data_IF_855455615349
#
_entry.id   IF_855455615349
#
_cell.length_a   1.000
_cell.length_b   1.000
_cell.length_c   1.000
_cell.angle_alpha   90.00
_cell.angle_beta   90.00
_cell.angle_gamma   90.00
#
_symmetry.space_group_name_H-M   'P 1'
#
loop_
_entity.id
_entity.type
_entity.pdbx_description
1 polymer ?
#
# COMPACT_ATOMS: atom_id res chain seq x y z
N UNK A 1 5.03 -0.03 -15.26
CA UNK A 1 4.65 0.79 -13.96
C UNK A 1 4.14 -0.63 -12.65
N UNK A 2 4.68 -0.75 -11.92
CA UNK A 2 3.96 -1.49 -10.85
C UNK A 2 2.89 -1.16 -10.09
N UNK A 3 1.58 -1.86 -10.74
CA UNK A 3 0.63 -0.84 -9.47
C UNK A 3 0.87 -1.34 -8.25
N UNK A 4 1.24 -2.10 -7.83
CA UNK A 4 1.27 -2.59 -6.47
C UNK A 4 1.88 -1.35 -5.74
N UNK A 5 2.91 -0.17 -6.26
CA UNK A 5 3.16 0.58 -5.66
C UNK A 5 2.43 2.00 -5.70
N UNK A 6 1.74 1.73 -6.71
CA UNK A 6 0.44 3.09 -6.75
C UNK A 6 -0.53 2.53 -5.44
N UNK A 7 -0.64 1.46 -5.36
CA UNK A 7 -1.88 0.78 -4.20
C UNK A 7 -1.03 1.42 -2.98
N UNK A 8 0.32 0.81 -2.71
CA UNK A 8 0.97 1.63 -1.03
C UNK A 8 0.62 2.76 -1.39
N UNK A 9 1.09 3.63 -2.49
CA UNK A 9 1.44 5.03 -1.92
C UNK A 9 -0.33 5.42 -1.91
N UNK A 10 -0.95 4.64 -2.12
CA UNK A 10 -2.13 5.17 -2.27
C UNK A 10 -3.01 4.84 -0.28
N UNK A 11 -2.64 3.83 -0.07
CA UNK A 11 -3.02 3.08 1.65
C UNK A 11 -2.18 3.62 2.40
N UNK A 12 -1.28 4.27 2.46
CA UNK A 12 -0.50 4.69 3.40
C UNK A 12 -0.99 5.98 3.77
N UNK A 13 -1.69 6.19 3.32
CA UNK A 13 -2.48 7.81 3.74
C UNK A 13 -3.69 7.75 4.69
N UNK A 14 -3.84 7.94 5.70
CA UNK A 14 -5.03 7.39 6.58
C UNK A 14 -6.54 8.22 6.14
N UNK A 15 -6.30 9.32 5.79
CA UNK A 15 -7.63 9.90 5.11
C UNK A 15 -8.21 9.10 4.05
N UNK A 16 -6.89 8.62 2.56
CA UNK A 16 -7.73 8.04 1.60
C UNK A 16 -7.92 6.52 2.38
N UNK A 17 -7.52 5.90 3.01
CA UNK A 17 -7.87 4.85 3.80
C UNK A 17 -8.87 4.62 4.47
N UNK A 18 -9.69 5.87 5.19
CA UNK A 18 -10.94 5.89 5.57
C UNK A 18 -11.73 6.00 4.68
N UNK A 19 -11.54 6.94 3.68
CA UNK A 19 -12.78 7.09 2.46
C UNK A 19 -12.62 5.33 1.68
N UNK A 20 -11.66 4.49 1.37
CA UNK A 20 -11.46 3.59 1.04
C UNK A 20 -12.87 2.78 2.08
N UNK A 21 -12.63 2.87 2.82
CA UNK A 21 -13.23 2.01 4.21
C UNK A 21 -14.83 2.47 3.93
N UNK A 22 -15.51 3.27 3.88
CA UNK A 22 -16.67 4.42 3.95
C UNK A 22 -17.21 3.28 2.35
N UNK A 23 -16.29 3.84 1.12
CA UNK A 23 -16.78 3.25 -0.06
C UNK A 23 -17.01 1.22 0.47
N UNK A 24 -16.20 0.57 0.67
CA UNK A 24 -16.26 -0.46 1.12
C UNK A 24 -17.67 -1.07 2.06
N UNK A 25 -18.12 -0.17 2.68
CA UNK A 25 -19.04 -0.47 3.68
C UNK A 25 -20.33 0.06 3.01
N UNK A 26 -20.44 0.85 2.06
CA UNK A 26 -21.43 0.74 1.44
C UNK A 26 -21.82 0.07 0.69
N UNK A 27 -20.98 -1.32 0.48
CA UNK A 27 -21.42 -2.10 -0.47
C UNK A 27 -22.19 -1.95 -1.94
N UNK A 28 -23.30 -2.59 -2.06
CA UNK A 28 -23.45 -3.01 -3.45
C UNK A 28 -25.02 -1.39 -3.06
N UNK A 29 -25.50 -0.62 -2.52
CA UNK A 29 -25.45 0.76 -2.35
C UNK A 29 -25.28 1.94 -3.06
N UNK A 30 -23.95 1.33 -2.79
CA UNK A 30 -22.80 2.92 -3.73
C UNK A 30 -22.99 3.95 -2.37
N UNK A 31 -22.19 4.96 -2.69
CA UNK A 31 -21.96 6.14 -1.70
C UNK A 31 -21.90 7.24 -2.77
N UNK A 32 -22.34 8.31 -2.69
CA UNK A 32 -22.42 9.76 -3.28
C UNK A 32 -20.94 10.76 -3.08
N UNK A 33 -20.61 11.54 -3.42
CA UNK A 33 -19.38 12.27 -3.32
C UNK A 33 -20.33 13.32 -1.86
N UNK A 34 -21.36 13.78 -1.83
CA UNK A 34 -21.91 14.10 -1.17
C UNK A 34 -22.09 13.78 0.25
N UNK A 35 -22.14 12.35 0.50
CA UNK A 35 -22.00 11.73 1.83
C UNK A 35 -20.87 11.54 2.17
N UNK A 36 -20.22 11.71 0.51
CA UNK A 36 -18.15 10.92 1.09
C UNK A 36 -17.65 12.52 1.81
N UNK A 37 -18.31 13.69 1.73
CA UNK A 37 -17.91 14.94 2.32
C UNK A 37 -18.65 14.90 3.80
N UNK A 38 -19.89 14.46 3.90
CA UNK A 38 -20.36 14.67 4.90
C UNK A 38 -19.92 13.51 6.18
N UNK A 39 -19.07 12.42 5.84
CA UNK A 39 -18.50 10.86 6.03
C UNK A 39 -17.00 11.55 6.65
N UNK A 40 -16.08 12.54 5.92
CA UNK A 40 -15.14 13.39 5.53
C UNK A 40 -14.69 14.50 6.58
N UNK A 41 -15.69 14.87 7.07
CA UNK A 41 -15.81 16.21 7.44
C UNK A 41 -14.63 16.86 8.51
N UNK A 42 -14.92 15.98 9.59
CA UNK A 42 -13.96 16.01 10.35
C UNK A 42 -12.07 15.42 9.93
N UNK A 43 -12.40 14.88 9.11
CA UNK A 43 -10.90 14.62 8.41
C UNK A 43 -10.62 15.83 7.28
N UNK A 44 -10.96 16.94 7.64
CA UNK A 44 -11.33 18.51 6.77
C UNK A 44 -10.66 18.04 5.30
N UNK A 45 -11.37 17.40 4.66
CA UNK A 45 -11.27 16.96 2.99
C UNK A 45 -12.23 17.82 2.45
N UNK A 46 -11.71 18.52 1.56
CA UNK A 46 -13.02 19.07 0.52
C UNK A 46 -13.45 18.21 -0.26
N UNK A 47 -14.53 18.81 -1.65
CA UNK A 47 -14.86 18.18 -2.59
C UNK A 47 -13.97 18.22 -3.72
N UNK A 48 -12.53 18.77 -3.91
CA UNK A 48 -11.46 18.75 -4.35
C UNK A 48 -10.70 17.54 -4.06
N UNK A 49 -10.29 17.53 -2.83
CA UNK A 49 -9.48 16.10 -2.31
C UNK A 49 -10.17 14.85 -2.51
N UNK A 50 -11.52 15.09 -2.00
CA UNK A 50 -12.22 13.30 -2.30
C UNK A 50 -12.28 13.39 -3.90
N UNK A 51 -12.59 13.95 -5.01
CA UNK A 51 -12.66 13.93 -6.25
C UNK A 51 -11.39 12.91 -6.68
N UNK A 52 -10.65 14.05 -6.25
CA UNK A 52 -8.63 13.50 -6.39
C UNK A 52 -8.32 12.10 -6.10
N UNK A 53 -8.91 11.92 -5.01
CA UNK A 53 -8.79 10.50 -4.34
C UNK A 53 -9.68 9.54 -5.06
N UNK A 54 -11.28 9.97 -5.09
CA UNK A 54 -11.82 8.77 -6.24
C UNK A 54 -11.29 8.55 -7.99
N UNK A 55 -10.64 9.84 -8.47
CA UNK A 55 -10.00 9.31 -9.26
C UNK A 55 -8.63 8.65 -8.87
N UNK A 56 -7.78 8.52 -8.20
CA UNK A 56 -6.97 7.58 -8.21
C UNK A 56 -7.12 5.97 -7.76
N UNK A 57 -8.36 5.57 -7.11
CA UNK A 57 -8.95 5.10 -6.86
C UNK A 57 -9.61 4.07 -8.11
N UNK A 58 -10.29 4.98 -9.14
CA UNK A 58 -10.74 4.50 -10.37
C UNK A 58 -9.77 4.35 -10.74
N UNK A 59 -8.58 4.57 -11.23
CA UNK A 59 -7.19 4.31 -11.68
C UNK A 59 -6.83 3.31 -11.17
N UNK A 60 -6.55 3.04 -10.64
CA UNK A 60 -6.14 1.10 -9.89
C UNK A 60 -6.79 0.63 -10.23
N UNK A 61 -8.59 0.97 -10.72
CA UNK A 61 -9.50 0.04 -11.20
C UNK A 61 -10.14 -0.57 -9.63
N UNK A 62 -10.05 0.29 -8.61
CA UNK A 62 -10.81 -0.68 -7.51
C UNK A 62 -11.99 0.01 -6.90
N UNK A 63 -12.17 0.73 -7.68
CA UNK A 63 -14.02 1.60 -8.01
C UNK A 63 -14.47 1.54 -9.02
N UNK A 64 -16.26 1.47 -8.97
CA UNK A 64 -16.78 1.94 -10.43
C UNK A 64 -17.85 3.13 -10.23
N UNK A 65 -17.97 3.65 -11.09
CA UNK A 65 -18.55 4.80 -10.99
C UNK A 65 -20.09 5.03 -11.57
N UNK A 66 -21.30 4.86 -11.03
CA UNK A 66 -22.64 4.78 -11.82
C UNK A 66 -23.41 6.29 -11.78
N UNK A 67 -23.69 6.72 -12.91
CA UNK A 67 -24.86 7.44 -12.88
C UNK A 67 -26.31 7.03 -12.52
N UNK A 68 -27.31 7.23 -11.57
CA UNK A 68 -28.83 6.29 -11.27
C UNK A 68 -29.15 8.43 -11.13
N UNK A 69 -29.86 8.00 -11.91
CA UNK A 69 -31.20 9.93 -12.30
C UNK A 69 -29.80 10.97 -12.60
N UNK A 70 -29.83 12.03 -11.40
CA UNK A 70 -29.09 13.20 -11.61
C UNK A 70 -27.42 12.98 -10.85
N UNK A 71 -27.57 11.85 -9.38
CA UNK A 71 -26.46 11.50 -9.14
C UNK A 71 -25.43 10.40 -9.21
N UNK A 72 -24.23 10.85 -9.05
CA UNK A 72 -23.02 9.83 -9.33
C UNK A 72 -22.67 9.02 -7.87
N UNK A 73 -23.01 7.42 -8.11
CA UNK A 73 -22.47 6.24 -7.03
C UNK A 73 -21.20 5.87 -7.53
N UNK A 74 -20.55 5.43 -6.20
CA UNK A 74 -19.24 5.08 -6.04
C UNK A 74 -19.28 3.63 -5.57
N UNK A 75 -18.61 2.60 -6.36
CA UNK A 75 -18.75 1.51 -5.66
C UNK A 75 -17.76 0.55 -5.52
N UNK A 76 -16.94 0.01 -4.06
CA UNK A 76 -16.27 -1.17 -4.78
C UNK A 76 -16.22 -2.05 -5.33
N UNK A 77 -15.36 -1.81 -5.98
CA UNK A 77 -15.46 -2.98 -7.31
C UNK A 77 -13.75 -3.30 -8.36
N UNK A 78 -13.29 -4.19 -7.74
CA UNK A 78 -11.62 -4.66 -7.83
C UNK A 78 -11.86 -5.58 -8.66
N UNK A 79 -12.93 -5.89 -9.41
CA UNK A 79 -12.32 -7.04 -11.05
C UNK A 79 -12.16 -6.08 -12.00
N UNK A 80 -11.90 -5.02 -11.95
CA UNK A 80 -11.34 -4.22 -13.32
C UNK A 80 -9.56 -3.97 -12.75
N UNK A 81 -9.26 -3.94 -11.64
CA UNK A 81 -7.84 -4.15 -11.04
C UNK A 81 -7.01 -5.08 -11.90
N UNK A 82 -5.95 -4.75 -12.01
CA UNK A 82 -4.90 -5.74 -12.31
C UNK A 82 -5.16 -7.44 -11.27
N UNK A 83 -4.80 -8.33 -11.18
CA UNK A 83 -5.05 -9.73 -10.43
C UNK A 83 -4.14 -9.64 -9.31
N UNK A 84 -2.86 -8.65 -9.43
CA UNK A 84 -1.84 -8.70 -8.18
C UNK A 84 -2.78 -7.36 -7.49
N UNK A 85 -3.02 -6.71 -7.62
CA UNK A 85 -3.76 -5.60 -7.04
C UNK A 85 -5.06 -5.77 -6.11
N UNK A 86 -5.91 -6.47 -7.25
CA UNK A 86 -6.91 -7.06 -6.56
C UNK A 86 -6.96 -8.06 -5.85
N UNK A 87 -6.16 -8.93 -5.70
CA UNK A 87 -5.47 -10.08 -4.24
C UNK A 87 -5.28 -9.35 -3.02
N UNK A 88 -3.87 -8.48 -3.79
CA UNK A 88 -3.69 -7.35 -1.99
C UNK A 88 -4.86 -6.75 -1.32
N UNK A 89 -6.12 -6.41 -2.39
CA UNK A 89 -6.88 -5.11 -2.09
C UNK A 89 -7.92 -6.60 -1.51
N UNK A 90 -8.34 -7.65 -1.70
CA UNK A 90 -8.84 -8.57 -0.78
C UNK A 90 -8.84 -8.75 0.53
N UNK A 91 -7.88 -8.96 0.84
CA UNK A 91 -6.75 -8.94 1.98
C UNK A 91 -6.60 -8.22 3.04
N UNK A 92 -6.89 -7.00 2.34
CA UNK A 92 -6.89 -5.76 3.05
C UNK A 92 -8.35 -5.04 3.51
N UNK A 93 -9.58 -5.03 2.12
CA UNK A 93 -11.05 -5.04 2.47
C UNK A 93 -11.67 -5.89 3.56
N UNK A 94 -11.71 -7.37 4.05
CA UNK A 94 -11.42 -7.72 4.83
C UNK A 94 -11.31 -6.84 6.54
N UNK A 95 -9.70 -6.89 6.59
CA UNK A 95 -9.58 -6.06 7.89
C UNK A 95 -10.02 -5.09 7.86
N UNK A 96 -10.27 -3.98 6.59
CA UNK A 96 -10.54 -2.68 6.55
C UNK A 96 -12.18 -2.88 7.24
N UNK A 97 -13.20 -4.04 7.34
CA UNK A 97 -14.70 -4.15 7.34
C UNK A 97 -14.55 -4.82 8.59
N UNK A 98 -13.89 -5.49 8.69
CA UNK A 98 -14.36 -6.19 10.11
C UNK A 98 -13.74 -5.29 11.54
N UNK A 99 -12.99 -4.35 11.28
CA UNK A 99 -12.34 -3.06 11.97
C UNK A 99 -10.51 -4.11 12.47
N UNK A 100 -10.27 -5.50 11.99
CA UNK A 100 -8.66 -5.31 12.24
C UNK A 100 -8.00 -4.94 12.27
N UNK A 101 -6.67 -5.28 12.82
CA UNK A 101 -5.29 -4.19 13.34
C UNK A 101 -4.92 -3.59 11.66
N UNK A 102 -4.57 -2.66 11.84
CA UNK A 102 -4.17 -2.09 10.36
C UNK A 102 -2.69 -1.45 10.71
N UNK A 103 -2.06 -1.94 11.37
CA UNK A 103 -0.26 -1.79 11.87
C UNK A 103 0.23 -1.69 10.12
N UNK A 104 -0.32 -3.05 9.81
CA UNK A 104 0.34 -3.24 8.34
C UNK A 104 0.58 -1.74 7.40
N UNK A 105 -0.54 -0.98 7.74
CA UNK A 105 0.01 0.41 6.73
C UNK A 105 0.71 0.40 7.13
N UNK A 106 1.88 0.79 8.40
CA UNK A 106 2.89 1.34 8.67
C UNK A 106 3.90 0.80 7.73
N UNK A 107 3.87 -0.27 6.94
CA UNK A 107 4.63 -1.11 6.17
C UNK A 107 5.02 -0.54 5.12
N UNK A 108 3.39 0.10 4.56
CA UNK A 108 3.53 0.56 3.43
C UNK A 108 4.31 1.62 3.34
N UNK A 109 4.77 2.57 4.22
CA UNK A 109 5.38 3.58 4.13
C UNK A 109 7.25 3.68 3.70
N UNK A 110 7.53 1.69 4.37
CA UNK A 110 8.78 1.36 4.06
C UNK A 110 9.02 1.00 2.54
N UNK A 111 7.58 0.30 1.98
CA UNK A 111 7.64 -0.61 0.62
C UNK A 111 7.23 0.74 -0.02
N UNK A 112 6.41 1.87 -0.11
CA UNK A 112 6.86 2.83 -1.05
C UNK A 112 8.20 3.51 -1.22
N UNK A 113 9.38 3.17 -0.47
CA UNK A 113 10.50 3.67 -1.05
C UNK A 113 11.29 2.61 -2.02
N UNK A 114 11.52 3.17 -3.45
CA UNK A 114 12.30 2.13 -4.46
C UNK A 114 13.38 0.78 -3.41
N UNK A 115 14.27 2.02 -2.85
CA UNK A 115 15.52 1.35 -2.53
C UNK A 115 15.16 -0.08 -1.57
N UNK A 116 14.20 0.60 -0.54
CA UNK A 116 13.95 -0.23 0.72
C UNK A 116 13.00 -1.79 0.14
N UNK A 117 12.33 -1.57 -0.67
CA UNK A 117 11.77 -2.18 -1.51
C UNK A 117 12.56 -2.94 -2.47
N UNK A 118 13.55 -2.80 -3.42
CA UNK A 118 14.48 -3.88 -4.00
C UNK A 118 15.31 -4.67 -2.58
N UNK A 119 15.75 -4.06 -1.33
CA UNK A 119 16.40 -4.66 -0.61
C UNK A 119 15.40 -5.96 0.29
N UNK A 120 14.49 -5.82 0.19
CA UNK A 120 12.67 -6.19 0.61
C UNK A 120 12.43 -7.53 -0.23
N UNK A 121 12.82 -7.74 -1.31
CA UNK A 121 13.04 -8.68 -2.70
C UNK A 121 13.75 -9.37 -2.93
N UNK A 122 15.42 -8.65 -2.50
CA UNK A 122 16.60 -9.51 -2.68
C UNK A 122 16.42 -10.42 -1.76
N UNK A 123 16.42 -9.63 -0.30
CA UNK A 123 16.47 -10.65 0.79
C UNK A 123 15.44 -11.79 0.40
N UNK A 124 13.80 -11.47 0.20
CA UNK A 124 12.91 -12.24 0.16
C UNK A 124 13.98 -13.72 -0.93
N UNK A 125 14.66 -13.23 -2.03
CA UNK A 125 15.10 -14.22 -2.76
C UNK A 125 16.43 -14.94 -2.50
N UNK A 126 16.52 -15.04 -1.26
CA UNK A 126 17.86 -15.42 -0.54
C UNK A 126 19.13 -15.04 -0.79
N UNK A 127 18.75 -13.44 -0.90
CA UNK A 127 20.23 -12.71 -1.06
C UNK A 127 20.75 -12.28 -0.15
N UNK A 128 22.06 -12.23 0.55
CA UNK A 128 22.91 -11.78 1.49
C UNK A 128 22.56 -10.77 2.47
N UNK A 129 22.22 -10.78 3.58
CA UNK A 129 21.80 -9.48 3.98
C UNK A 129 23.11 -8.94 4.70
N UNK A 130 24.03 -9.32 4.92
CA UNK A 130 25.40 -8.77 5.71
C UNK A 130 25.33 -7.07 4.74
N UNK A 131 24.83 -6.28 5.92
CA UNK A 131 25.43 -4.79 5.52
C UNK A 131 26.52 -4.36 4.34
N UNK A 132 27.73 -5.13 4.63
CA UNK A 132 28.61 -4.89 3.20
C UNK A 132 28.12 -5.55 2.15
N UNK A 133 27.77 -6.45 1.89
CA UNK A 133 27.01 -7.42 0.87
C UNK A 133 25.87 -6.37 0.49
N UNK A 134 24.60 -5.77 1.08
CA UNK A 134 23.66 -4.75 0.35
C UNK A 134 24.23 -3.45 0.20
N UNK A 135 25.80 -3.39 0.38
CA UNK A 135 26.20 -1.70 -0.08
C UNK A 135 27.25 -2.13 -1.25
N UNK A 136 27.35 -3.45 -1.50
CA UNK A 136 27.75 -3.90 -2.86
C UNK A 136 26.87 -4.16 -3.87
N UNK A 137 26.17 -4.56 -3.42
CA UNK A 137 25.10 -5.04 -4.44
C UNK A 137 24.18 -3.45 -5.12
N UNK A 138 23.82 -2.84 -3.63
CA UNK A 138 23.06 -1.87 -4.60
C UNK A 138 24.00 -0.31 -4.76
N UNK A 139 25.33 -0.52 -4.76
CA UNK A 139 26.09 0.51 -4.86
C UNK A 139 25.91 1.56 -4.08
N UNK A 140 25.71 1.36 -2.84
CA UNK A 140 25.27 2.65 -1.83
C UNK A 140 26.52 2.22 -0.72
N UNK A 141 27.05 3.66 0.18
CA UNK A 141 27.29 3.56 1.48
C UNK A 141 26.86 3.35 2.33
N UNK A 142 27.65 2.56 3.29
CA UNK A 142 27.31 1.79 5.02
C UNK A 142 25.86 2.96 5.67
N UNK A 143 25.86 4.41 5.05
CA UNK A 143 25.57 5.62 6.39
C UNK A 143 24.14 5.77 5.12
N UNK A 144 24.22 5.53 4.17
CA UNK A 144 22.57 5.26 3.05
C UNK A 144 22.05 4.30 3.83
N UNK A 145 22.64 2.86 3.70
CA UNK A 145 22.01 1.69 3.70
C UNK A 145 21.41 1.78 5.25
N UNK A 146 22.09 1.91 6.33
CA UNK A 146 21.34 2.34 7.40
C UNK A 146 20.08 3.35 7.63
N UNK A 147 20.79 4.68 7.29
CA UNK A 147 19.29 5.45 7.32
C UNK A 147 18.26 4.97 6.10
N UNK A 148 18.27 4.19 4.94
CA UNK A 148 17.40 3.84 4.37
C UNK A 148 16.90 2.48 4.84
N UNK A 149 17.63 1.55 5.87
CA UNK A 149 17.04 0.61 6.67
C UNK A 149 16.17 0.43 7.19
N UNK A 150 16.68 1.57 8.39
CA UNK A 150 16.12 1.83 10.11
C UNK A 150 14.40 2.38 9.98
N UNK A 151 14.26 2.42 9.05
CA UNK A 151 12.65 3.12 9.03
C UNK A 151 12.00 1.67 9.05
N UNK A 152 12.26 0.56 8.35
CA UNK A 152 11.75 -0.74 7.87
C UNK A 152 11.89 -1.64 9.12
N UNK A 153 12.84 -1.03 9.65
CA UNK A 153 13.07 -1.96 10.92
C UNK A 153 12.01 -1.74 12.02
N UNK A 154 12.32 -0.29 12.37
CA UNK A 154 10.78 0.12 12.96
C UNK A 154 9.69 0.34 12.44
N UNK A 155 9.22 -0.26 11.14
CA UNK A 155 8.23 -0.49 10.45
C UNK A 155 7.78 -2.03 10.47
N UNK A 156 8.55 -2.88 11.12
CA UNK A 156 8.89 -4.22 10.83
C UNK A 156 8.61 -5.22 9.64
N UNK A 157 9.46 -4.35 8.90
CA UNK A 157 9.47 -4.93 7.21
C UNK A 157 10.98 -5.64 7.54
N UNK A 158 11.98 -5.57 8.22
CA UNK A 158 13.15 -5.85 7.96
C UNK A 158 13.28 -6.42 10.04
N UNK A 159 14.64 -7.14 9.80
CA UNK A 159 15.06 -7.59 10.95
C UNK A 159 16.42 -6.94 11.03
N UNK A 160 17.14 -6.56 11.76
CA UNK A 160 18.49 -6.17 12.00
C UNK A 160 18.97 -7.08 13.62
N UNK A 161 20.34 -8.26 12.83
CA UNK A 161 21.21 -8.48 14.15
C UNK A 161 22.23 -8.41 13.43
N UNK A 162 23.15 -8.32 13.95
CA UNK A 162 24.70 -7.85 14.40
C UNK A 162 25.32 -7.58 12.85
N UNK A 163 24.95 -6.64 12.42
CA UNK A 163 25.11 -5.93 11.28
C UNK A 163 24.53 -7.11 9.49
N UNK A 164 23.82 -8.08 9.94
CA UNK A 164 22.73 -8.57 8.93
C UNK A 164 21.39 -7.96 8.87
N UNK A 165 20.79 -7.82 7.84
CA UNK A 165 19.34 -6.91 7.64
C UNK A 165 18.79 -8.76 7.03
N UNK A 166 17.62 -9.08 7.82
CA UNK A 166 16.93 -10.10 7.08
C UNK A 166 15.14 -9.45 6.79
N UNK A 167 14.73 -9.90 6.42
CA UNK A 167 12.91 -9.94 6.83
C UNK A 167 12.61 -10.25 7.46
N UNK A 168 11.23 -9.68 8.40
CA UNK A 168 11.05 -10.21 9.76
C UNK A 168 10.22 -11.50 9.76
N UNK A 169 11.18 -12.57 10.10
CA UNK A 169 10.44 -13.72 10.26
C UNK A 169 8.91 -14.02 9.90
N UNK A 170 8.54 -13.01 10.62
CA UNK A 170 6.74 -13.16 10.89
C UNK A 170 6.84 -11.94 10.39
N UNK A 171 6.27 -11.40 9.18
CA UNK A 171 5.76 -10.52 8.82
C UNK A 171 3.98 -10.34 8.56
N UNK A 172 3.45 -9.54 8.68
CA UNK A 172 1.95 -9.28 8.57
C UNK A 172 1.84 -9.65 6.90
N UNK A 173 0.96 -10.67 7.01
CA UNK A 173 0.84 -12.02 5.47
C UNK A 173 0.48 -10.71 4.26
N UNK A 174 -0.55 -9.78 4.24
CA UNK A 174 -0.02 -8.89 3.28
C UNK A 174 1.15 -8.22 2.97
N UNK A 175 1.97 -7.65 3.78
CA UNK A 175 2.84 -7.42 3.39
C UNK A 175 4.03 -8.46 2.82
N UNK A 176 3.67 -9.69 3.57
CA UNK A 176 4.50 -10.66 2.58
C UNK A 176 3.84 -10.77 1.04
N UNK A 177 2.85 -10.96 1.21
CA UNK A 177 2.21 -11.07 -0.55
C UNK A 177 2.58 -9.64 -1.34
N UNK A 178 2.17 -8.33 -0.80
CA UNK A 178 3.12 -6.98 -1.70
C UNK A 178 4.72 -7.03 -1.98
N UNK A 179 5.54 -7.61 -1.02
CA UNK A 179 6.74 -8.28 -1.79
C UNK A 179 6.72 -9.13 -3.06
N UNK A 180 6.37 -10.50 -2.40
CA UNK A 180 6.02 -11.30 -4.05
C UNK A 180 5.84 -10.83 -4.91
N UNK A 181 4.64 -9.92 -4.73
CA UNK A 181 4.00 -9.12 -6.12
C UNK A 181 4.66 -8.22 -6.58
N UNK A 182 5.31 -7.47 -5.98
CA UNK A 182 6.22 -6.39 -6.09
C UNK A 182 7.85 -6.69 -7.17
N UNK A 183 7.33 -7.14 -8.06
CA UNK A 183 8.07 -7.44 -9.66
C UNK A 183 8.89 -5.77 -9.57
N UNK A 184 10.45 -6.38 -9.32
CA UNK A 184 11.69 -5.36 -9.45
C UNK A 184 12.17 -5.53 -10.85
N UNK A 185 11.36 -4.78 -12.06
CA UNK A 185 12.47 -4.74 -12.96
C UNK A 185 13.37 -3.91 -12.90
N UNK A 186 14.67 -4.41 -12.90
CA UNK A 186 15.51 -3.32 -12.53
C UNK A 186 15.56 -2.58 -13.86
N UNK A 187 15.56 -0.76 -13.76
CA UNK A 187 15.86 -0.17 -15.03
C UNK A 187 17.53 -0.39 -14.91
N UNK A 188 17.22 -0.91 -16.68
CA UNK A 188 18.82 -0.94 -17.19
C UNK A 188 19.32 0.58 -17.12
#
# INVERSE_FOLDING_TARGET
MNRIWDLCKLLHNAKKLRLLRIICAAGDNGITVKSLVEQMADAGLRNSGISQYLKQLANLGLIRRERKSTQVYYFYDPYRARPEVREVMEMIRLRLVTGGDCRFLDTFRTLMNPFRAKIAHYLQAGGDGRAENLCQVFGCAMVQLIMGIELGVADGVFAHERQTYTLNPQPDEIVRRIIELAEFTPRA
#
